data_IF_872866684966
#
_entry.id   IF_872866684966
#
_cell.length_a   1.000
_cell.length_b   1.000
_cell.length_c   1.000
_cell.angle_alpha   90.00
_cell.angle_beta   90.00
_cell.angle_gamma   90.00
#
_symmetry.space_group_name_H-M   'P 1'
#
loop_
_entity.id
_entity.type
_entity.pdbx_description
1 polymer ?
#
# COMPACT_ATOMS: atom_id res chain seq x y z
N UNK A 1 -20.16 10.38 20.46
CA UNK A 1 -19.50 9.12 20.01
C UNK A 1 -19.52 8.26 21.47
N UNK A 2 -20.16 7.20 21.30
CA UNK A 2 -20.39 6.12 22.22
C UNK A 2 -18.87 5.63 22.79
N UNK A 3 -18.40 5.83 23.88
CA UNK A 3 -17.63 5.70 25.06
C UNK A 3 -17.21 4.06 24.56
N UNK A 4 -17.80 2.98 24.52
CA UNK A 4 -17.90 1.55 23.96
C UNK A 4 -17.52 1.22 22.99
N UNK A 5 -17.65 2.76 21.90
CA UNK A 5 -17.17 2.06 20.62
C UNK A 5 -15.79 2.81 20.53
N UNK A 6 -15.24 3.65 21.51
CA UNK A 6 -14.05 4.03 21.76
C UNK A 6 -12.94 3.01 22.22
N UNK A 7 -13.86 2.53 23.39
CA UNK A 7 -12.99 1.47 24.21
C UNK A 7 -12.23 0.31 22.75
N UNK A 8 -13.11 -0.38 22.51
CA UNK A 8 -13.28 -1.02 21.48
C UNK A 8 -12.16 -0.95 20.32
N UNK A 9 -11.82 0.57 19.99
CA UNK A 9 -10.93 1.20 19.22
C UNK A 9 -8.99 1.24 19.37
N UNK A 10 -9.45 1.46 21.41
CA UNK A 10 -8.29 1.18 22.06
C UNK A 10 -7.71 0.39 22.79
N UNK A 11 -8.62 -1.12 22.61
CA UNK A 11 -7.92 -1.98 23.51
C UNK A 11 -6.92 -2.63 22.43
N UNK A 12 -5.80 -1.72 22.68
CA UNK A 12 -4.53 -2.21 21.51
C UNK A 12 -3.97 -3.35 21.53
N UNK A 13 -4.05 -4.59 22.18
CA UNK A 13 -3.80 -5.62 21.98
C UNK A 13 -4.16 -6.62 20.70
N UNK A 14 -5.75 -5.94 20.13
CA UNK A 14 -6.53 -6.75 19.56
C UNK A 14 -6.70 -5.82 17.92
N UNK A 15 -5.57 -5.00 18.30
CA UNK A 15 -6.20 -4.18 16.67
C UNK A 15 -5.25 -5.02 15.39
N UNK A 16 -5.92 -5.15 14.69
CA UNK A 16 -5.47 -6.16 12.91
C UNK A 16 -3.89 -5.33 12.31
N UNK A 17 -2.85 -5.90 12.45
CA UNK A 17 -2.05 -5.50 11.70
C UNK A 17 -2.31 -5.11 10.18
N UNK A 18 -3.21 -5.89 9.42
CA UNK A 18 -3.68 -5.30 8.08
C UNK A 18 -4.92 -4.02 8.20
N UNK A 19 -4.86 -3.12 9.15
CA UNK A 19 -5.73 -2.04 8.93
C UNK A 19 -4.87 -0.81 9.07
N UNK A 20 -3.93 -0.71 8.93
CA UNK A 20 -2.53 0.00 8.46
C UNK A 20 -2.08 -0.51 6.72
N UNK A 21 -2.50 -1.41 6.22
CA UNK A 21 -3.10 -1.41 4.54
C UNK A 21 -4.41 -0.65 4.38
N UNK A 22 -5.51 -0.93 5.07
CA UNK A 22 -6.90 -0.13 4.79
C UNK A 22 -6.16 1.42 5.16
N UNK A 23 -5.50 2.20 5.82
CA UNK A 23 -4.79 3.60 6.55
C UNK A 23 -4.33 3.58 4.65
N UNK A 24 -3.32 2.73 4.49
CA UNK A 24 -2.87 2.96 2.81
C UNK A 24 -2.89 3.61 2.00
N UNK A 25 -4.27 2.30 2.09
CA UNK A 25 -5.07 2.68 1.31
C UNK A 25 -6.00 3.70 0.88
N UNK A 26 -6.30 4.14 1.84
CA UNK A 26 -7.61 5.36 1.83
C UNK A 26 -6.88 6.34 1.88
N UNK A 27 -5.66 6.65 2.42
CA UNK A 27 -4.95 8.08 1.99
C UNK A 27 -4.49 8.12 0.38
N UNK A 28 -4.35 7.03 -0.30
CA UNK A 28 -3.58 6.67 -1.33
C UNK A 28 -4.86 7.29 -2.49
N UNK A 29 -6.14 7.05 -1.71
CA UNK A 29 -7.28 7.20 -2.98
C UNK A 29 -7.86 8.47 -2.47
N UNK A 30 -7.58 9.57 -1.61
CA UNK A 30 -7.22 10.70 -1.51
C UNK A 30 -6.82 11.54 -3.14
N UNK A 31 -5.06 10.71 -3.05
CA UNK A 31 -4.63 11.44 -4.35
C UNK A 31 -4.85 11.05 -5.35
N UNK A 32 -5.27 9.97 -5.29
CA UNK A 32 -5.47 9.19 -6.81
C UNK A 32 -7.05 9.86 -6.89
N UNK A 33 -8.29 10.58 -6.26
CA UNK A 33 -8.92 11.35 -6.64
C UNK A 33 -8.87 12.67 -7.39
N UNK A 34 -7.61 13.40 -6.28
CA UNK A 34 -6.60 14.49 -6.86
C UNK A 34 -6.37 14.79 -7.88
N UNK A 35 -5.69 13.60 -8.55
CA UNK A 35 -4.94 13.53 -9.67
C UNK A 35 -6.27 13.21 -10.93
N UNK A 36 -7.23 12.38 -10.53
CA UNK A 36 -8.71 11.80 -11.73
C UNK A 36 -9.24 13.65 -11.26
N UNK A 37 -10.01 13.80 -10.87
CA UNK A 37 -10.73 15.09 -11.27
C UNK A 37 -10.32 16.40 -9.45
N UNK A 38 -9.96 16.94 -9.63
CA UNK A 38 -8.77 18.20 -8.85
C UNK A 38 -9.95 18.88 -8.21
N UNK A 39 -11.16 19.11 -8.76
CA UNK A 39 -12.18 19.77 -8.08
C UNK A 39 -12.98 19.34 -7.37
N UNK A 40 -13.41 17.94 -6.62
CA UNK A 40 -13.34 17.48 -5.88
C UNK A 40 -12.73 16.56 -5.13
N UNK A 41 -11.85 15.84 -5.99
CA UNK A 41 -10.49 15.37 -4.83
C UNK A 41 -10.00 15.83 -4.35
N UNK A 42 -9.30 17.68 -4.70
CA UNK A 42 -8.70 18.42 -3.53
C UNK A 42 -9.22 18.74 -2.37
N UNK A 43 -10.70 17.99 -2.43
CA UNK A 43 -11.39 19.03 -1.16
C UNK A 43 -11.63 17.37 -0.32
N UNK A 44 -11.60 16.49 -0.68
CA UNK A 44 -11.74 14.99 -0.04
C UNK A 44 -10.51 14.48 0.42
N UNK A 45 -9.15 14.88 -0.27
CA UNK A 45 -8.14 14.41 0.15
C UNK A 45 -7.44 14.42 1.59
N UNK A 46 -7.41 15.70 1.90
CA UNK A 46 -7.42 16.13 3.77
C UNK A 46 -8.43 15.30 4.63
N UNK A 47 -9.69 14.53 4.17
CA UNK A 47 -10.32 14.23 4.75
C UNK A 47 -10.28 12.60 4.96
N UNK A 48 -9.65 12.03 3.52
CA UNK A 48 -9.22 10.41 3.45
C UNK A 48 -8.00 10.42 4.09
N UNK A 49 -6.98 11.60 4.06
CA UNK A 49 -5.57 11.46 4.65
C UNK A 49 -6.15 11.36 6.02
N UNK A 50 -7.01 11.91 6.72
CA UNK A 50 -7.06 12.08 8.58
C UNK A 50 -8.16 11.21 8.79
N UNK A 51 -8.58 10.17 7.75
CA UNK A 51 -8.95 9.17 8.20
C UNK A 51 -8.21 8.25 8.42
N UNK A 52 -7.68 7.90 6.68
CA UNK A 52 -6.48 6.67 7.19
C UNK A 52 -5.56 7.31 8.14
N UNK A 53 -5.15 8.51 8.50
CA UNK A 53 -4.08 8.66 9.94
C UNK A 53 -4.51 8.04 11.37
N UNK A 54 -6.08 8.38 11.00
CA UNK A 54 -6.63 7.80 12.50
C UNK A 54 -6.94 6.19 12.54
N UNK A 55 -6.76 6.15 11.33
CA UNK A 55 -6.99 3.96 11.49
C UNK A 55 -5.46 3.82 11.41
N UNK A 56 -4.32 4.32 11.48
CA UNK A 56 -2.83 3.82 11.29
C UNK A 56 -2.78 3.99 12.99
N UNK A 57 -2.84 5.37 13.97
CA UNK A 57 -2.57 5.73 15.45
C UNK A 57 -2.56 4.29 16.11
N UNK A 58 -3.80 3.41 16.19
CA UNK A 58 -4.23 2.61 17.35
C UNK A 58 -3.21 1.29 16.91
N UNK A 59 -2.59 0.76 15.24
CA UNK A 59 -2.08 -0.28 15.00
C UNK A 59 -0.29 0.19 15.33
N UNK A 60 -0.13 1.82 15.37
CA UNK A 60 1.15 1.88 15.70
C UNK A 60 1.27 1.91 17.02
N UNK A 61 0.21 2.07 17.90
CA UNK A 61 0.19 2.21 19.51
C UNK A 61 0.07 0.43 19.89
N UNK A 62 -0.60 -0.08 19.24
CA UNK A 62 -0.30 -1.51 19.40
C UNK A 62 1.64 -1.76 19.97
N UNK A 63 1.97 -1.76 18.27
CA UNK A 63 3.26 -2.03 18.51
C UNK A 63 4.34 -1.54 19.80
N UNK A 64 4.18 -0.08 19.87
CA UNK A 64 4.74 0.70 20.35
C UNK A 64 4.42 0.29 21.91
N UNK A 65 3.32 -0.22 21.97
CA UNK A 65 3.32 0.12 23.23
C UNK A 65 3.73 -1.59 24.11
N UNK A 66 3.60 -2.67 23.21
CA UNK A 66 3.40 -4.30 23.22
C UNK A 66 4.70 -4.49 23.10
N UNK A 67 5.77 -4.61 23.13
CA UNK A 67 6.93 -5.12 22.60
C UNK A 67 6.64 -6.60 22.27
N UNK A 68 6.58 -7.59 23.12
CA UNK A 68 6.37 -9.16 23.14
C UNK A 68 5.43 -9.17 21.89
N UNK A 69 4.23 -8.48 21.76
CA UNK A 69 3.61 -8.46 20.59
C UNK A 69 3.83 -8.50 19.45
N UNK A 70 5.12 -7.38 19.38
CA UNK A 70 6.15 -6.62 18.25
C UNK A 70 7.06 -7.88 18.27
N UNK A 71 7.89 -8.52 19.60
CA UNK A 71 8.60 -9.37 18.96
C UNK A 71 8.23 -10.78 18.04
N UNK A 72 7.13 -11.14 18.72
CA UNK A 72 6.19 -12.44 18.07
C UNK A 72 5.67 -11.94 16.69
N UNK A 73 5.18 -10.96 16.04
CA UNK A 73 4.30 -10.64 14.47
C UNK A 73 5.79 -10.43 14.09
N UNK A 74 6.64 -9.64 14.26
CA UNK A 74 8.01 -9.44 12.96
C UNK A 74 8.92 -10.47 12.67
N UNK A 75 8.66 -11.41 13.86
CA UNK A 75 9.10 -13.03 13.53
C UNK A 75 8.53 -14.11 12.59
N UNK A 76 7.54 -13.20 12.52
CA UNK A 76 6.59 -14.82 11.35
C UNK A 76 6.45 -13.69 9.94
N UNK A 77 6.78 -14.66 9.35
CA UNK A 77 6.84 -14.81 7.33
C UNK A 77 5.69 -13.65 6.99
N UNK A 78 4.73 -14.00 7.37
CA UNK A 78 3.03 -13.33 6.77
C UNK A 78 3.19 -12.06 7.59
N UNK A 79 2.86 -12.28 9.00
CA UNK A 79 2.67 -11.08 10.06
C UNK A 79 3.44 -9.95 9.72
N UNK A 80 4.70 -10.54 9.76
CA UNK A 80 5.76 -9.52 9.91
C UNK A 80 5.78 -8.80 8.77
N UNK A 81 5.87 -9.05 7.88
CA UNK A 81 5.80 -8.51 5.89
C UNK A 81 5.00 -7.76 6.35
N UNK A 82 3.73 -8.18 6.90
CA UNK A 82 2.18 -7.01 7.05
C UNK A 82 2.16 -6.04 7.54
N UNK A 83 3.34 -5.92 8.31
CA UNK A 83 3.92 -4.75 9.52
C UNK A 83 4.64 -3.79 8.30
N UNK A 84 4.59 -3.81 7.28
CA UNK A 84 5.22 -3.17 6.88
C UNK A 84 4.48 -1.55 5.95
N UNK A 85 3.42 -1.98 5.36
CA UNK A 85 2.10 -0.69 5.70
C UNK A 85 1.90 0.61 6.50
N UNK A 86 2.61 0.21 7.54
CA UNK A 86 2.74 0.77 8.43
C UNK A 86 3.10 1.92 8.55
N UNK A 87 4.77 2.07 8.08
CA UNK A 87 5.31 2.76 7.68
C UNK A 87 5.41 3.42 6.22
N UNK A 88 5.08 2.34 5.25
CA UNK A 88 4.47 3.27 4.11
C UNK A 88 3.56 4.53 4.22
N UNK A 89 2.26 4.17 5.29
CA UNK A 89 1.23 5.09 5.08
C UNK A 89 1.81 6.07 5.93
N UNK A 90 2.33 6.49 6.30
CA UNK A 90 3.40 7.46 7.36
C UNK A 90 4.12 8.18 6.04
N UNK A 91 4.81 7.22 5.38
CA UNK A 91 5.85 8.04 4.26
C UNK A 91 4.80 8.65 3.18
N UNK A 92 3.65 8.22 2.52
CA UNK A 92 2.46 8.59 1.45
C UNK A 92 1.95 9.91 2.47
N UNK A 93 1.73 9.67 3.71
CA UNK A 93 0.94 10.75 4.75
C UNK A 93 1.96 12.12 4.24
N UNK A 94 3.48 11.72 4.24
CA UNK A 94 4.22 12.85 4.60
C UNK A 94 4.41 13.53 2.88
N UNK A 95 3.86 12.66 1.85
CA UNK A 95 3.92 13.14 0.53
C UNK A 95 2.85 14.18 0.68
N UNK A 96 1.88 13.76 0.85
CA UNK A 96 0.47 14.93 1.10
C UNK A 96 0.78 16.33 1.96
N UNK A 97 1.37 15.88 3.37
CA UNK A 97 1.97 16.71 3.98
C UNK A 97 3.28 17.82 3.86
N UNK A 98 3.80 17.66 2.03
CA UNK A 98 4.84 18.13 1.92
C UNK A 98 4.61 19.66 1.51
N UNK A 99 3.41 19.20 0.84
CA UNK A 99 2.57 20.94 0.27
C UNK A 99 1.80 21.49 1.30
N UNK A 100 1.50 21.10 2.12
CA UNK A 100 0.42 22.08 3.13
C UNK A 100 1.16 22.25 4.03
N UNK A 101 1.93 21.45 4.86
CA UNK A 101 2.73 21.32 6.13
C UNK A 101 3.94 21.01 6.42
N UNK A 102 4.74 21.18 5.26
CA UNK A 102 6.17 20.90 5.31
C UNK A 102 7.43 21.13 6.72
N UNK A 103 7.13 22.06 7.41
CA UNK A 103 7.87 21.76 8.78
C UNK A 103 7.01 20.40 9.98
N UNK A 104 5.77 20.20 9.53
CA UNK A 104 5.82 18.68 10.27
C UNK A 104 6.06 17.48 9.25
N UNK A 105 5.87 17.97 8.17
CA UNK A 105 5.63 16.46 7.06
C UNK A 105 7.55 16.06 7.28
N UNK A 106 8.24 16.93 7.32
CA UNK A 106 10.18 16.55 6.94
C UNK A 106 10.83 15.56 8.47
N UNK A 107 10.16 15.90 9.41
CA UNK A 107 10.36 15.24 10.47
C UNK A 107 9.64 13.97 10.45
N UNK A 108 8.44 14.26 10.22
CA UNK A 108 7.14 13.00 10.24
C UNK A 108 8.47 11.77 9.34
N UNK A 109 8.37 12.32 7.94
CA UNK A 109 9.10 11.81 6.98
C UNK A 109 10.39 10.68 7.16
N UNK A 110 11.78 12.00 8.01
CA UNK A 110 12.32 10.66 8.66
C UNK A 110 12.28 10.06 9.81
N UNK A 111 11.81 10.06 10.58
CA UNK A 111 10.81 8.77 11.32
C UNK A 111 10.46 7.85 10.57
N UNK A 112 9.86 8.07 10.00
CA UNK A 112 9.15 6.82 8.96
C UNK A 112 9.80 6.14 7.98
N UNK A 113 10.73 7.03 7.26
CA UNK A 113 11.89 6.30 6.66
C UNK A 113 12.71 5.61 7.69
N UNK A 114 12.91 5.74 9.13
CA UNK A 114 13.90 5.14 10.41
C UNK A 114 13.33 4.02 10.38
N UNK A 115 11.64 4.22 10.74
CA UNK A 115 11.14 2.99 10.89
C UNK A 115 10.74 1.96 10.04
N UNK A 116 10.59 2.21 8.56
CA UNK A 116 10.66 1.22 7.76
C UNK A 116 11.63 0.80 7.49
N UNK A 117 12.83 0.74 7.31
CA UNK A 117 14.18 0.67 7.68
C UNK A 117 14.59 -0.03 8.65
N UNK A 118 14.03 0.16 9.77
CA UNK A 118 14.07 -0.50 11.04
C UNK A 118 13.25 -1.95 11.13
N UNK A 119 12.38 -1.88 10.69
CA UNK A 119 10.91 -3.08 10.29
C UNK A 119 11.74 -3.61 9.22
N UNK A 120 12.24 -3.14 8.34
CA UNK A 120 13.13 -4.19 7.16
C UNK A 120 13.99 -4.58 7.46
N UNK A 121 15.11 -4.45 8.00
CA UNK A 121 16.43 -4.82 8.90
C UNK A 121 15.78 -5.85 9.77
N UNK A 122 14.94 -5.61 10.96
CA UNK A 122 14.91 -6.88 11.93
C UNK A 122 14.19 -7.68 10.85
N UNK A 123 12.91 -7.39 9.92
CA UNK A 123 12.31 -8.78 9.64
C UNK A 123 13.36 -9.90 8.48
N UNK A 124 13.79 -9.21 7.75
CA UNK A 124 15.03 -9.91 7.20
C UNK A 124 15.85 -10.82 7.93
N UNK A 125 16.38 -10.13 8.91
CA UNK A 125 17.46 -10.67 9.79
C UNK A 125 16.51 -11.91 10.59
N UNK A 126 15.51 -11.88 11.15
CA UNK A 126 14.92 -13.47 11.52
C UNK A 126 14.27 -14.27 10.37
N UNK A 127 13.93 -13.80 9.20
CA UNK A 127 13.94 -14.65 8.15
C UNK A 127 14.97 -15.26 7.60
N UNK A 128 16.13 -14.47 7.68
CA UNK A 128 17.24 -15.56 6.98
C UNK A 128 18.13 -16.31 7.88
N UNK A 129 17.38 -15.82 9.37
CA UNK A 129 17.92 -16.79 10.45
C UNK A 129 17.59 -18.35 10.23
N UNK A 130 15.98 -18.34 9.85
CA UNK A 130 15.46 -19.44 9.61
C UNK A 130 15.00 -19.46 8.03
N UNK A 131 15.59 -19.73 7.05
CA UNK A 131 15.59 -19.24 5.58
C UNK A 131 14.44 -20.61 4.99
N UNK A 132 13.42 -20.31 4.48
CA UNK A 132 12.93 -21.26 4.12
C UNK A 132 11.84 -20.66 2.42
N UNK A 133 12.19 -21.12 1.33
CA UNK A 133 11.51 -20.62 -0.27
C UNK A 133 10.11 -20.47 -0.04
N UNK A 134 9.38 -21.36 1.03
CA UNK A 134 8.51 -21.88 0.84
C UNK A 134 7.36 -20.75 2.19
N UNK A 135 8.22 -19.93 2.60
CA UNK A 135 7.69 -19.16 3.45
C UNK A 135 7.93 -17.61 2.96
N UNK A 136 8.22 -17.55 1.98
CA UNK A 136 8.22 -16.28 1.20
C UNK A 136 6.72 -16.17 0.84
N UNK A 137 6.20 -14.90 0.80
CA UNK A 137 4.94 -14.67 0.40
C UNK A 137 4.86 -13.41 -0.45
N UNK A 138 4.05 -12.97 -1.27
CA UNK A 138 4.03 -11.57 -2.06
C UNK A 138 4.00 -10.76 -0.81
N UNK A 139 3.51 -10.61 0.16
CA UNK A 139 3.46 -9.42 0.97
C UNK A 139 5.30 -8.74 1.42
N UNK A 140 6.00 -9.88 1.09
CA UNK A 140 7.58 -9.59 1.18
C UNK A 140 7.98 -8.61 0.44
N UNK A 141 7.37 -8.26 -0.84
CA UNK A 141 7.82 -7.30 -1.57
C UNK A 141 7.87 -5.57 -0.84
N UNK A 142 6.78 -5.67 0.17
CA UNK A 142 6.59 -4.15 0.65
C UNK A 142 7.82 -3.50 1.47
N UNK A 143 8.67 -4.51 1.80
CA UNK A 143 9.92 -4.09 2.69
C UNK A 143 11.01 -3.29 1.41
N UNK A 144 11.34 -4.30 0.73
CA UNK A 144 12.50 -3.84 -0.04
C UNK A 144 12.10 -2.75 -1.47
N UNK A 145 10.58 -2.60 -1.84
CA UNK A 145 10.22 -2.58 -2.92
C UNK A 145 9.33 -1.01 -2.33
N UNK A 146 8.55 -1.41 -0.97
CA UNK A 146 7.80 -0.30 -0.66
C UNK A 146 8.57 1.08 0.02
N UNK A 147 10.50 0.82 0.11
CA UNK A 147 11.13 1.50 0.84
C UNK A 147 10.60 2.86 -0.32
N UNK A 148 10.28 2.74 -1.64
CA UNK A 148 10.19 3.74 -2.86
C UNK A 148 9.52 4.69 -2.13
N UNK A 149 8.49 4.81 -1.87
CA UNK A 149 7.40 5.58 -0.85
C UNK A 149 7.67 6.55 -0.22
N UNK A 150 9.67 6.38 0.00
CA UNK A 150 10.28 7.63 0.56
C UNK A 150 10.67 8.84 -0.26
N UNK A 151 10.75 8.12 -1.49
CA UNK A 151 11.18 8.99 -2.80
C UNK A 151 10.19 10.06 -3.17
N UNK A 152 8.74 9.82 -2.62
CA UNK A 152 7.53 10.48 -3.53
C UNK A 152 7.87 12.07 -2.44
N UNK A 153 7.75 11.58 -1.17
CA UNK A 153 7.86 13.18 -0.51
C UNK A 153 9.62 13.71 -1.10
N UNK A 154 10.27 13.01 -1.20
CA UNK A 154 11.92 13.38 -0.62
C UNK A 154 12.09 14.66 -1.55
N UNK A 155 11.48 14.46 -2.99
CA UNK A 155 11.56 15.41 -4.22
C UNK A 155 11.57 17.14 -3.60
N UNK A 156 10.64 17.09 -2.84
CA UNK A 156 9.43 18.12 -2.17
C UNK A 156 10.40 18.57 -1.05
N UNK A 157 11.06 17.92 -0.54
CA UNK A 157 12.03 18.48 0.68
C UNK A 157 13.71 18.69 0.04
N UNK A 158 13.33 18.95 -1.15
CA UNK A 158 14.88 19.19 -1.62
C UNK A 158 15.72 18.07 -1.87
N UNK A 159 15.25 17.00 -1.92
CA UNK A 159 16.34 15.81 -1.35
C UNK A 159 16.21 14.73 -2.64
N UNK A 160 16.39 15.62 -4.25
CA UNK A 160 15.96 15.19 -5.49
C UNK A 160 17.34 13.38 -5.68
N UNK A 161 18.24 14.34 -5.71
CA UNK A 161 19.52 12.81 -5.23
C UNK A 161 18.92 11.71 -4.64
N UNK A 162 18.70 12.00 -3.41
CA UNK A 162 17.92 10.69 -2.79
C UNK A 162 16.98 10.06 -3.29
N UNK A 163 15.73 10.52 -3.66
CA UNK A 163 14.73 10.47 -4.25
C UNK A 163 14.78 9.53 -5.97
N UNK A 164 16.11 9.98 -6.66
CA UNK A 164 16.08 9.27 -7.91
C UNK A 164 16.72 8.26 -7.31
N UNK A 165 17.99 8.03 -6.95
CA UNK A 165 18.13 6.91 -6.15
C UNK A 165 18.07 5.80 -6.06
N UNK A 166 16.91 6.42 -4.54
CA UNK A 166 16.16 5.15 -4.00
C UNK A 166 15.10 4.80 -5.08
N UNK A 167 14.67 5.22 -6.01
CA UNK A 167 14.25 4.85 -7.25
C UNK A 167 14.74 4.15 -7.80
N UNK A 168 15.94 4.48 -8.24
CA UNK A 168 16.56 3.30 -8.98
C UNK A 168 16.60 2.11 -8.08
N UNK A 169 17.16 2.40 -6.75
CA UNK A 169 17.63 1.07 -6.59
C UNK A 169 16.25 -0.03 -6.12
N UNK A 170 15.35 0.79 -5.93
CA UNK A 170 13.78 0.11 -5.63
C UNK A 170 13.29 -0.71 -6.89
N UNK A 171 13.34 0.07 -8.06
CA UNK A 171 13.36 -0.87 -9.54
C UNK A 171 13.75 -1.79 -9.63
N UNK A 172 15.60 -1.51 -9.15
CA UNK A 172 16.65 -2.97 -9.52
C UNK A 172 16.36 -4.35 -8.76
N UNK A 173 15.56 -4.26 -7.49
CA UNK A 173 15.56 -5.02 -6.34
C UNK A 173 13.98 -5.91 -7.10
N UNK A 174 13.11 -4.92 -7.58
CA UNK A 174 11.38 -5.25 -7.87
C UNK A 174 12.10 -6.57 -9.36
N UNK A 175 13.24 -5.76 -9.93
CA UNK A 175 13.08 -6.96 -10.89
C UNK A 175 14.03 -7.90 -10.53
N UNK A 176 14.83 -7.91 -10.01
CA UNK A 176 15.46 -9.04 -8.94
C UNK A 176 14.51 -9.82 -8.00
N UNK A 177 13.92 -9.34 -7.45
CA UNK A 177 12.61 -10.28 -6.58
C UNK A 177 11.30 -10.65 -6.93
N UNK A 178 11.22 -10.66 -8.37
CA UNK A 178 9.89 -11.12 -9.39
C UNK A 178 10.11 -12.14 -9.64
N UNK A 179 11.39 -12.31 -10.16
CA UNK A 179 11.43 -13.96 -10.53
C UNK A 179 11.36 -14.93 -9.37
N UNK A 180 12.24 -15.02 -8.16
CA UNK A 180 12.23 -15.21 -6.81
C UNK A 180 10.79 -15.64 -6.23
N UNK A 181 9.63 -14.47 -6.17
CA UNK A 181 8.67 -15.08 -5.67
C UNK A 181 7.72 -15.75 -6.96
N UNK A 182 7.74 -15.35 -8.12
CA UNK A 182 7.01 -16.35 -9.25
C UNK A 182 7.68 -17.84 -9.03
N UNK A 183 9.01 -17.84 -9.38
CA UNK A 183 9.35 -19.06 -9.05
C UNK A 183 9.14 -20.08 -7.39
N UNK A 184 8.84 -19.01 -6.23
CA UNK A 184 8.06 -19.76 -5.06
C UNK A 184 6.76 -19.84 -5.66
N UNK A 185 5.75 -19.09 -6.46
CA UNK A 185 4.65 -19.79 -6.58
C UNK A 185 4.54 -20.89 -7.07
N UNK A 186 5.03 -20.76 -7.74
CA UNK A 186 5.01 -22.24 -9.06
C UNK A 186 5.62 -22.96 -8.08
N UNK A 187 6.44 -23.35 -8.19
CA UNK A 187 7.34 -24.78 -7.51
C UNK A 187 7.35 -24.53 -6.29
N UNK A 188 6.67 -23.85 -4.81
CA UNK A 188 6.77 -24.19 -3.90
C UNK A 188 5.31 -24.68 -2.92
N UNK A 189 4.56 -24.93 -3.81
CA UNK A 189 2.83 -25.21 -4.04
C UNK A 189 2.12 -24.00 -3.05
N UNK A 190 0.76 -24.75 -3.05
CA UNK A 190 -0.25 -23.30 -2.98
C UNK A 190 0.10 -22.59 -1.74
N UNK A 191 -0.57 -21.14 -1.74
CA UNK A 191 -0.47 -20.48 -0.29
C UNK A 191 -1.05 -20.97 0.77
N UNK A 192 -0.77 -20.81 2.05
CA UNK A 192 -1.70 -21.46 3.07
C UNK A 192 -2.98 -20.71 3.02
N UNK A 193 -4.32 -21.11 3.21
CA UNK A 193 -5.06 -20.05 3.40
C UNK A 193 -5.04 -18.66 3.66
N UNK A 194 -4.36 -18.16 5.24
CA UNK A 194 -4.67 -17.23 5.20
C UNK A 194 -3.50 -16.30 4.87
N UNK A 195 -2.62 -16.63 3.72
CA UNK A 195 -1.93 -15.60 2.82
C UNK A 195 -2.23 -15.92 1.86
N UNK A 196 -3.26 -15.96 1.20
CA UNK A 196 -4.07 -16.13 0.20
C UNK A 196 -3.81 -14.77 -0.59
N UNK A 197 -4.30 -13.98 0.02
CA UNK A 197 -4.94 -12.49 0.29
C UNK A 197 -4.04 -11.56 -0.40
N UNK A 198 -2.58 -12.16 -0.01
CA UNK A 198 -1.03 -11.45 -0.34
C UNK A 198 -1.28 -11.50 -2.39
N UNK A 199 -1.64 -12.48 -2.51
CA UNK A 199 -1.45 -12.37 -4.21
C UNK A 199 -2.18 -11.03 -4.72
N UNK A 200 -2.79 -10.71 -4.13
CA UNK A 200 -3.48 -9.30 -4.43
C UNK A 200 -2.15 -8.26 -4.22
N UNK A 201 -1.26 -8.40 -3.30
CA UNK A 201 -0.36 -7.17 -3.12
C UNK A 201 0.79 -7.50 -4.33
N UNK A 202 0.96 -8.47 -5.41
CA UNK A 202 1.66 -8.49 -6.47
C UNK A 202 1.87 -7.39 -7.24
N UNK A 203 0.84 -6.60 -7.63
CA UNK A 203 0.78 -5.07 -8.31
C UNK A 203 1.05 -4.23 -7.63
N UNK A 204 0.98 -4.18 -6.55
CA UNK A 204 1.20 -2.97 -5.83
C UNK A 204 2.88 -2.45 -5.97
N UNK A 205 3.96 -3.15 -5.94
CA UNK A 205 5.51 -3.15 -6.01
C UNK A 205 5.50 -1.73 -7.39
N UNK A 206 5.02 -2.96 -8.38
CA UNK A 206 5.60 -2.62 -9.64
C UNK A 206 4.54 -1.19 -9.97
N UNK A 207 3.28 -0.87 -9.37
CA UNK A 207 2.48 0.36 -10.35
C UNK A 207 3.09 1.21 -9.15
N UNK A 208 3.68 1.37 -7.86
CA UNK A 208 4.27 1.89 -6.95
C UNK A 208 5.81 2.47 -7.62
N UNK A 209 6.35 1.65 -7.92
CA UNK A 209 7.54 2.07 -9.07
C UNK A 209 7.60 2.27 -10.02
N UNK A 210 6.84 2.39 -11.54
CA UNK A 210 5.85 2.85 -12.28
C UNK A 210 5.59 4.58 -11.84
N UNK A 211 4.65 4.73 -10.68
CA UNK A 211 4.68 6.22 -10.06
C UNK A 211 6.04 6.99 -9.65
N UNK A 212 5.95 6.21 -9.26
CA UNK A 212 7.16 6.83 -8.58
C UNK A 212 8.48 7.42 -9.72
N UNK A 213 8.58 6.40 -10.52
CA UNK A 213 9.67 6.37 -11.80
C UNK A 213 9.57 7.33 -12.45
N UNK A 214 8.01 8.16 -12.82
CA UNK A 214 7.50 8.52 -13.45
C UNK A 214 7.39 10.33 -12.52
N UNK A 215 7.84 9.89 -11.58
CA UNK A 215 7.58 11.38 -10.69
C UNK A 215 8.96 12.07 -10.42
N UNK A 216 9.68 11.21 -10.03
CA UNK A 216 11.12 11.25 -9.72
C UNK A 216 12.75 11.80 -10.86
N UNK A 217 12.10 11.83 -12.08
CA UNK A 217 12.67 11.64 -13.32
C UNK A 217 12.42 12.54 -14.29
N UNK A 218 13.18 13.71 -14.55
CA UNK A 218 12.68 14.73 -15.12
C UNK A 218 12.59 14.17 -16.84
N UNK A 219 13.26 13.28 -17.36
CA UNK A 219 13.32 12.84 -18.23
C UNK A 219 13.40 11.10 -18.69
N UNK A 220 12.08 10.67 -17.91
CA UNK A 220 12.18 9.21 -17.70
C UNK A 220 11.93 8.68 -19.55
N UNK A 221 13.24 7.58 -19.06
CA UNK A 221 13.48 6.58 -20.15
C UNK A 221 12.30 5.81 -20.84
N UNK A 222 11.52 6.20 -22.11
CA UNK A 222 10.72 5.34 -22.95
C UNK A 222 10.11 3.68 -22.59
N UNK A 223 11.88 3.54 -23.10
CA UNK A 223 11.82 1.54 -22.91
C UNK A 223 11.74 1.17 -21.25
N UNK A 224 11.99 1.75 -20.30
CA UNK A 224 12.29 1.43 -18.72
C UNK A 224 10.53 1.70 -18.75
N UNK A 225 10.00 2.91 -19.07
CA UNK A 225 8.96 3.48 -18.90
C UNK A 225 7.46 2.36 -19.16
N UNK A 226 7.69 1.48 -20.35
CA UNK A 226 7.21 0.65 -21.42
C UNK A 226 7.46 -0.77 -20.49
N UNK A 227 8.18 -0.75 -19.98
CA UNK A 227 8.89 -2.30 -19.16
C UNK A 227 8.07 -2.24 -18.10
N UNK A 228 7.69 -1.13 -17.23
CA UNK A 228 7.38 -1.66 -15.88
C UNK A 228 5.70 -1.34 -16.25
N UNK A 229 5.32 -0.02 -17.15
CA UNK A 229 4.02 -0.12 -17.72
C UNK A 229 3.37 -1.73 -18.04
N UNK A 230 4.06 -2.09 -18.96
CA UNK A 230 3.48 -3.54 -19.04
C UNK A 230 3.42 -5.03 -18.08
N UNK A 231 4.41 -4.39 -17.35
CA UNK A 231 4.08 -5.65 -15.58
C UNK A 231 2.84 -4.87 -15.17
N UNK A 232 3.28 -3.48 -14.76
CA UNK A 232 2.13 -2.90 -14.05
C UNK A 232 0.72 -3.62 -14.50
N UNK A 233 0.53 -3.16 -15.63
CA UNK A 233 -1.14 -3.34 -16.44
C UNK A 233 -1.35 -4.92 -16.24
N UNK A 234 -0.84 -6.00 -16.56
CA UNK A 234 -0.41 -7.04 -16.44
C UNK A 234 -0.80 -8.05 -14.84
N UNK A 235 0.00 -7.04 -14.07
CA UNK A 235 -0.22 -8.37 -12.33
C UNK A 235 -1.85 -7.31 -12.00
N UNK A 236 -2.12 -5.76 -12.42
CA UNK A 236 -3.23 -5.02 -12.12
C UNK A 236 -4.52 -5.97 -12.68
N UNK A 237 -4.31 -6.65 -13.91
CA UNK A 237 -5.39 -7.56 -14.81
C UNK A 237 -6.00 -8.92 -13.90
N UNK A 238 -4.28 -9.50 -13.36
CA UNK A 238 -4.46 -10.37 -12.83
C UNK A 238 -4.92 -10.53 -11.39
N UNK A 239 -5.13 -9.20 -10.50
CA UNK A 239 -5.46 -9.36 -9.54
C UNK A 239 -7.40 -9.09 -9.62
N UNK A 240 -7.61 -8.08 -10.67
CA UNK A 240 -8.90 -8.13 -11.01
C UNK A 240 -9.71 -9.51 -10.88
N UNK A 241 -9.13 -10.42 -11.84
CA UNK A 241 -9.34 -11.61 -11.81
C UNK A 241 -9.15 -12.32 -10.41
N UNK A 242 -8.50 -12.38 -9.74
CA UNK A 242 -8.59 -12.65 -8.56
C UNK A 242 -9.51 -11.97 -7.42
N UNK A 243 -10.03 -10.69 -7.82
CA UNK A 243 -11.33 -9.70 -6.94
C UNK A 243 -12.77 -10.87 -6.82
N UNK A 244 -12.87 -11.66 -8.20
CA UNK A 244 -13.82 -12.53 -8.26
C UNK A 244 -13.64 -13.09 -6.98
N UNK A 245 -12.59 -14.14 -6.77
CA UNK A 245 -12.46 -15.33 -6.01
C UNK A 245 -12.53 -14.60 -4.55
N UNK A 246 -11.69 -13.57 -4.28
CA UNK A 246 -11.34 -12.85 -2.77
C UNK A 246 -13.05 -12.06 -2.05
N UNK A 247 -13.85 -11.75 -3.18
CA UNK A 247 -15.41 -10.63 -2.94
C UNK A 247 -15.92 -11.64 -1.97
N UNK A 248 -15.87 -13.36 -2.41
CA UNK A 248 -17.19 -14.34 -2.39
C UNK A 248 -16.29 -14.87 -0.94
N UNK A 249 -15.38 -14.63 -0.22
CA UNK A 249 -14.93 -14.63 0.87
C UNK A 249 -15.71 -14.03 1.78
N UNK A 250 -15.86 -14.66 3.32
CA UNK A 250 -16.44 -13.74 4.29
C UNK A 250 -15.03 -12.92 5.01
N UNK A 251 -15.82 -11.63 4.97
CA UNK A 251 -14.69 -10.74 5.68
C UNK A 251 -14.00 -11.16 6.43
N UNK A 252 -12.46 -10.96 6.51
CA UNK A 252 -11.34 -11.54 7.57
C UNK A 252 -10.37 -10.07 7.44
N UNK A 253 -9.56 -9.10 8.36
CA UNK A 253 -8.58 -8.49 8.25
C UNK A 253 -7.83 -8.29 7.31
N UNK A 254 -7.04 -9.89 6.90
CA UNK A 254 -6.01 -10.17 5.73
C UNK A 254 -6.76 -9.19 4.58
N UNK A 255 -8.20 -8.88 4.03
CA UNK A 255 -8.78 -8.99 3.09
C UNK A 255 -8.35 -7.12 2.81
N UNK A 256 -8.00 -6.16 3.98
CA UNK A 256 -7.02 -5.28 3.30
C UNK A 256 -5.88 -4.70 2.90
N UNK A 257 -5.03 -6.26 2.59
CA UNK A 257 -4.28 -5.84 1.79
C UNK A 257 -4.58 -5.53 0.28
N UNK A 258 -5.67 -5.86 -0.31
CA UNK A 258 -6.49 -5.28 -1.83
C UNK A 258 -6.09 -3.75 -1.81
N UNK A 259 -6.47 -3.60 -0.77
CA UNK A 259 -6.71 -1.82 -1.21
C UNK A 259 -6.19 -1.15 -1.72
N UNK A 260 -4.61 -0.89 -1.16
CA UNK A 260 -4.01 -0.50 -1.85
C UNK A 260 -3.03 -0.88 -3.16
N UNK A 261 -3.29 -1.77 -3.49
CA UNK A 261 -3.27 -2.21 -4.92
C UNK A 261 -3.77 -1.90 -5.84
N UNK A 262 -4.88 -1.58 -5.67
CA UNK A 262 -5.97 -0.98 -6.25
C UNK A 262 -5.69 0.27 -6.44
N UNK A 263 -5.43 1.03 -5.88
CA UNK A 263 -5.52 2.39 -5.67
C UNK A 263 -4.09 3.02 -6.13
N UNK A 264 -2.91 2.73 -6.26
CA UNK A 264 -1.84 2.66 -6.52
C UNK A 264 -1.74 2.20 -8.02
N UNK A 265 -2.38 1.52 -8.75
CA UNK A 265 -2.90 0.54 -10.00
C UNK A 265 -3.23 2.42 -10.88
N UNK A 266 -4.09 2.59 -10.31
CA UNK A 266 -5.36 3.82 -10.66
C UNK A 266 -4.12 5.48 -10.87
N UNK A 267 -3.42 5.26 -10.00
CA UNK A 267 -2.37 6.64 -9.60
C UNK A 267 -1.24 6.28 -10.64
N UNK A 268 -0.71 5.08 -11.27
CA UNK A 268 0.41 4.90 -11.99
C UNK A 268 -0.03 4.89 -13.52
N UNK A 269 -1.37 4.31 -13.53
CA UNK A 269 -2.27 4.74 -15.22
C UNK A 269 -2.25 6.08 -15.43
N UNK A 270 -3.19 6.94 -14.05
CA UNK A 270 -2.68 8.47 -14.38
C UNK A 270 -1.36 8.68 -14.70
N UNK A 271 -0.47 8.71 -14.22
CA UNK A 271 1.23 9.32 -14.33
C UNK A 271 1.59 8.83 -15.53
N UNK A 272 1.18 7.30 -16.24
CA UNK A 272 1.20 6.92 -17.81
C UNK A 272 1.03 7.85 -18.65
N UNK A 273 -0.41 7.83 -18.23
CA UNK A 273 -1.17 8.57 -19.42
C UNK A 273 -0.49 9.98 -19.75
N UNK A 274 -0.29 10.93 -19.00
CA UNK A 274 0.55 11.95 -18.38
C UNK A 274 0.90 12.08 -19.33
N UNK A 275 2.38 10.93 -19.04
CA UNK A 275 3.72 11.15 -19.85
C UNK A 275 3.35 10.68 -21.57
N UNK A 276 2.36 10.27 -21.91
CA UNK A 276 2.26 10.19 -23.39
C UNK A 276 1.37 10.94 -23.85
N UNK A 277 0.68 11.55 -23.24
CA UNK A 277 -0.66 12.65 -23.44
C UNK A 277 0.03 13.48 -24.81
N UNK A 278 1.53 14.13 -24.61
CA UNK A 278 2.22 15.14 -25.73
C UNK A 278 2.27 14.17 -26.48
N UNK A 279 2.90 13.22 -27.10
CA UNK A 279 3.66 12.35 -28.34
C UNK A 279 2.70 11.51 -28.45
N UNK A 280 1.75 11.18 -27.89
CA UNK A 280 0.56 10.03 -28.75
C UNK A 280 -0.94 10.35 -27.69
N UNK A 281 -1.30 11.51 -28.21
CA UNK A 281 -2.86 11.85 -27.91
C UNK A 281 -3.84 10.82 -28.39
N UNK A 282 -3.64 9.86 -29.13
CA UNK A 282 -4.16 8.76 -29.70
C UNK A 282 -4.51 7.61 -27.86
N UNK A 283 -3.76 8.03 -27.34
CA UNK A 283 -3.64 6.78 -25.98
C UNK A 283 -4.47 7.22 -24.72
N UNK A 284 -5.46 8.30 -25.01
CA UNK A 284 -6.60 8.95 -24.10
C UNK A 284 -7.58 7.73 -23.34
N UNK A 285 -7.51 6.51 -24.48
CA UNK A 285 -7.49 5.59 -23.45
C UNK A 285 -7.67 4.71 -22.55
N UNK A 286 -6.25 5.24 -22.36
CA UNK A 286 -5.54 5.10 -21.07
C UNK A 286 -6.25 5.64 -20.01
N UNK A 287 -6.90 6.93 -19.90
CA UNK A 287 -7.06 7.77 -18.79
C UNK A 287 -8.48 6.61 -18.51
N UNK A 288 -9.39 6.83 -19.32
CA UNK A 288 -10.74 5.74 -19.48
C UNK A 288 -10.34 4.42 -18.11
N UNK A 289 -9.34 3.92 -19.06
CA UNK A 289 -9.00 2.36 -18.11
C UNK A 289 -8.56 3.11 -16.65
N UNK A 290 -7.54 3.98 -16.77
CA UNK A 290 -7.39 4.33 -15.42
C UNK A 290 -8.67 4.70 -14.09
N UNK A 291 -9.68 5.94 -15.45
CA UNK A 291 -10.75 6.32 -14.08
C UNK A 291 -11.31 4.64 -13.80
N UNK A 292 -11.64 3.89 -14.59
CA UNK A 292 -11.93 2.30 -14.07
C UNK A 292 -11.51 1.93 -12.94
N UNK A 293 -9.79 1.57 -13.46
CA UNK A 293 -9.23 1.17 -11.90
C UNK A 293 -9.70 2.28 -10.41
N UNK A 294 -9.86 3.63 -10.45
CA UNK A 294 -10.14 4.22 -9.92
C UNK A 294 -11.40 4.25 -9.12
N UNK A 295 -12.72 3.89 -9.97
CA UNK A 295 -13.57 3.20 -9.60
C UNK A 295 -13.55 1.90 -8.85
N UNK A 296 -13.27 0.98 -9.17
CA UNK A 296 -13.04 -0.40 -8.81
C UNK A 296 -12.41 0.13 -7.40
N UNK A 297 -11.19 0.93 -7.16
CA UNK A 297 -10.40 1.11 -5.86
C UNK A 297 -11.43 2.12 -4.68
N UNK A 298 -12.48 2.40 -5.66
CA UNK A 298 -13.04 3.70 -4.25
C UNK A 298 -13.93 1.95 -4.10
N UNK A 299 -14.79 1.18 -4.38
CA UNK A 299 -15.67 0.06 -4.01
C UNK A 299 -14.88 -0.60 -3.25
N UNK A 300 -13.67 -0.88 -3.58
CA UNK A 300 -12.62 -1.68 -3.02
C UNK A 300 -12.53 -1.23 -1.56
N UNK A 301 -12.03 -0.34 -1.35
CA UNK A 301 -11.64 0.86 -0.32
C UNK A 301 -13.06 0.69 0.53
N UNK A 302 -14.14 1.28 0.32
CA UNK A 302 -15.11 1.47 1.05
C UNK A 302 -15.86 -0.12 1.82
N UNK A 303 -16.08 -1.12 0.96
CA UNK A 303 -16.15 -2.34 1.06
C UNK A 303 -15.50 -2.72 2.37
N UNK A 304 -14.25 -2.76 2.46
CA UNK A 304 -12.89 -3.12 3.26
C UNK A 304 -13.42 -2.26 4.44
N UNK A 305 -13.79 -0.99 4.35
CA UNK A 305 -14.15 -0.16 5.56
C UNK A 305 -14.90 -0.64 6.14
N UNK A 306 -16.22 -1.13 5.62
CA UNK A 306 -17.54 -1.61 6.10
C UNK A 306 -16.99 -2.94 6.66
N UNK A 307 -16.63 -3.48 6.15
CA UNK A 307 -15.83 -4.67 7.01
C UNK A 307 -15.27 -4.43 8.06
N UNK A 308 -14.01 -3.57 8.23
CA UNK A 308 -13.72 -3.14 9.55
C UNK A 308 -14.63 -2.44 10.50
N UNK A 309 -15.78 -2.00 9.90
CA UNK A 309 -16.77 -1.21 10.77
C UNK A 309 -17.37 -2.40 11.37
N UNK A 310 -18.07 -3.67 10.17
CA UNK A 310 -18.80 -4.64 11.51
C UNK A 310 -18.13 -5.51 12.17
N UNK A 311 -16.39 -5.51 12.31
CA UNK A 311 -15.55 -6.24 12.86
C UNK A 311 -15.75 -5.60 14.40
N UNK A 312 -15.31 -4.54 13.96
CA UNK A 312 -15.47 -3.35 15.78
C UNK A 312 -16.87 -3.49 15.98
N UNK A 313 -17.71 -3.20 15.45
CA UNK A 313 -19.54 -3.13 16.01
C UNK A 313 -20.05 -4.36 15.43
N UNK A 314 -19.96 -5.45 15.86
CA UNK A 314 -20.80 -6.37 15.27
C UNK A 314 -22.36 -6.29 15.23
N UNK A 315 -23.02 -5.47 15.90
CA UNK A 315 -24.38 -5.30 16.79
C UNK A 315 -24.87 -4.55 15.44
N UNK A 316 -23.94 -3.70 14.83
CA UNK A 316 -24.55 -3.26 13.86
C UNK A 316 -25.29 -3.89 12.76
N UNK A 317 -24.42 -4.97 12.71
CA UNK A 317 -24.44 -6.30 11.04
C UNK A 317 -25.88 -7.10 12.16
N UNK A 318 -25.94 -7.41 13.14
CA UNK A 318 -26.88 -7.86 13.53
C UNK A 318 -27.44 -7.74 14.85
N UNK A 319 -28.52 -6.93 14.75
CA UNK A 319 -28.91 -5.79 15.95
C UNK A 319 -29.88 -6.85 16.59
N UNK A 320 -29.43 -6.71 17.89
CA UNK A 320 -30.48 -7.35 19.10
C UNK A 320 -31.59 -7.78 18.80
N UNK A 321 -32.40 -8.31 19.18
CA UNK A 321 -33.65 -8.72 18.85
C UNK A 321 -34.28 -8.32 19.88
N UNK A 322 -34.95 -6.55 19.70
CA UNK A 322 -35.78 -6.34 21.00
C UNK A 322 -36.70 -7.48 21.52
#
# INVERSE_FOLDING_TARGET
MDITAVKRLTQFHNVPTSQASLALGIIGLGHAWALYLPSIGKQIQPILAAIGAFLLIPVLLKYLLNKHIFSADIKHSLTGSLMAPMSMALLILCDYLAVILPLVAYPLWFAALTLHITLALLFFFYQLRNFKIANIVPSWFLYPVGLISSSLAGTQFGHTVYSETIASICIGIYFFMLPLVLYRLVFEGVLKKRARPTLAIMAAPINLTLSAYLINFDEPDPILTGALAGIAITMTLMIYLCYFRLLRLKFQPSIAAITFPSVISSIAMHRLTSFFEVEYPHWHWLHNFGFLELTIATFAVIWVSIGFIFMYWPELKYPAKK
#
